data_IF_081367939063
#
_entry.id   IF_081367939063
#
_cell.length_a   1.000
_cell.length_b   1.000
_cell.length_c   1.000
_cell.angle_alpha   90.00
_cell.angle_beta   90.00
_cell.angle_gamma   90.00
#
_symmetry.space_group_name_H-M   'P 1'
#
loop_
_entity.id
_entity.type
_entity.pdbx_description
1 polymer ?
#
# COMPACT_ATOMS: atom_id res chain seq x y z
N UNK A 1 5.60 -25.06 10.64
CA UNK A 1 6.31 -25.19 9.34
C UNK A 1 5.96 -24.82 7.94
N UNK A 2 4.91 -25.96 7.44
CA UNK A 2 4.30 -25.83 6.26
C UNK A 2 2.77 -24.01 6.29
N UNK A 3 2.05 -24.34 7.17
CA UNK A 3 1.06 -23.37 7.71
C UNK A 3 1.56 -22.02 7.79
N UNK A 4 2.93 -21.82 8.23
CA UNK A 4 3.94 -20.50 8.69
C UNK A 4 3.60 -19.99 7.33
N UNK A 5 4.46 -20.64 6.40
CA UNK A 5 4.97 -20.48 5.47
C UNK A 5 3.79 -19.73 4.30
N UNK A 6 2.51 -20.43 4.37
CA UNK A 6 1.43 -20.44 4.02
C UNK A 6 0.46 -19.10 4.14
N UNK A 7 0.58 -18.73 5.55
CA UNK A 7 0.30 -17.62 6.67
C UNK A 7 1.24 -16.14 5.67
N UNK A 8 2.59 -16.45 5.33
CA UNK A 8 3.10 -15.37 5.21
C UNK A 8 2.71 -14.95 3.72
N UNK A 9 2.55 -15.95 3.13
CA UNK A 9 1.78 -15.95 1.55
C UNK A 9 1.07 -14.99 1.44
N UNK A 10 -0.07 -15.40 1.93
CA UNK A 10 -1.69 -15.18 2.53
C UNK A 10 -1.71 -13.36 2.80
N UNK A 11 -1.04 -13.34 4.02
CA UNK A 11 -0.20 -12.04 4.23
C UNK A 11 0.08 -10.96 3.22
N UNK A 12 1.16 -11.21 2.99
CA UNK A 12 1.70 -10.83 2.12
C UNK A 12 0.89 -10.42 0.57
N UNK A 13 0.05 -11.34 -0.05
CA UNK A 13 -0.64 -10.68 -1.62
C UNK A 13 -1.83 -10.22 -0.52
N UNK A 14 -2.69 -10.42 0.31
CA UNK A 14 -3.73 -9.22 0.78
C UNK A 14 -2.92 -8.00 1.20
N UNK A 15 -1.34 -7.92 1.65
CA UNK A 15 -0.65 -6.75 2.16
C UNK A 15 -0.52 -5.99 0.49
N UNK A 16 -0.47 -6.30 -0.28
CA UNK A 16 -0.29 -5.60 -1.81
C UNK A 16 -1.79 -5.40 -2.44
N UNK A 17 -2.71 -6.10 -2.50
CA UNK A 17 -3.82 -5.85 -2.48
C UNK A 17 -4.34 -5.07 -1.81
N UNK A 18 -4.07 -4.66 -0.24
CA UNK A 18 -4.61 -3.36 0.54
C UNK A 18 -3.97 -1.99 -0.20
N UNK A 19 -2.51 -2.52 -0.51
CA UNK A 19 -1.90 -1.57 -0.68
C UNK A 19 -2.86 -0.41 -2.53
N UNK A 20 -2.83 -1.96 -3.23
CA UNK A 20 -3.23 -1.20 -4.37
C UNK A 20 -4.85 -0.32 -4.55
N UNK A 21 -5.50 -1.22 -3.45
CA UNK A 21 -6.61 -0.50 -3.28
C UNK A 21 -6.96 0.95 -2.45
N UNK A 22 -5.77 1.10 -1.69
CA UNK A 22 -5.76 2.10 -0.47
C UNK A 22 -5.06 3.53 -1.60
N UNK A 23 -4.55 3.28 -3.09
CA UNK A 23 -4.21 3.56 -3.84
C UNK A 23 -5.50 4.23 -5.04
N UNK A 24 -6.39 3.44 -5.15
CA UNK A 24 -7.19 3.84 -5.76
C UNK A 24 -8.24 4.33 -5.10
N UNK A 25 -8.15 4.03 -3.59
CA UNK A 25 -8.88 4.86 -2.84
C UNK A 25 -8.92 6.30 -3.06
N UNK A 26 -7.35 6.59 -2.30
CA UNK A 26 -6.89 7.82 -2.14
C UNK A 26 -7.22 8.74 -3.25
N UNK A 27 -6.30 8.39 -4.80
CA UNK A 27 -7.11 8.11 -5.94
C UNK A 27 -8.64 9.21 -6.32
N UNK A 28 -9.48 8.17 -5.88
CA UNK A 28 -10.84 8.81 -6.04
C UNK A 28 -11.28 9.45 -4.83
N UNK A 29 -11.02 9.42 -3.73
CA UNK A 29 -11.30 10.47 -2.44
C UNK A 29 -10.59 11.70 -2.92
N UNK A 30 -9.83 12.05 -3.41
CA UNK A 30 -8.93 13.57 -3.49
C UNK A 30 -9.09 13.98 -5.18
N UNK A 31 -9.90 12.61 -5.62
CA UNK A 31 -10.03 13.28 -7.03
C UNK A 31 -8.52 14.18 -7.90
N UNK A 32 -7.71 13.47 -7.17
CA UNK A 32 -6.42 13.10 -8.19
C UNK A 32 -6.36 12.66 -9.52
N UNK A 33 -5.53 13.45 -10.59
CA UNK A 33 -5.54 12.81 -11.35
C UNK A 33 -3.83 12.06 -11.03
N UNK A 34 -4.15 10.74 -10.68
CA UNK A 34 -2.48 10.35 -10.55
C UNK A 34 -1.68 10.19 -11.79
N UNK A 35 -1.79 10.05 -12.83
CA UNK A 35 -1.00 9.95 -14.08
C UNK A 35 -0.33 11.78 -14.35
N UNK A 36 -1.56 12.81 -13.97
CA UNK A 36 -1.09 14.01 -14.40
C UNK A 36 -0.13 14.45 -13.02
N UNK A 37 0.03 14.33 -11.74
CA UNK A 37 0.25 14.53 -10.59
C UNK A 37 1.47 14.39 -10.34
N UNK A 38 1.73 12.73 -11.12
CA UNK A 38 2.74 11.89 -10.87
C UNK A 38 3.96 12.25 -11.47
N UNK A 39 3.32 12.11 -13.14
CA UNK A 39 4.01 12.46 -14.38
C UNK A 39 4.60 13.96 -14.63
N UNK A 40 3.20 14.88 -14.76
CA UNK A 40 3.50 16.05 -15.40
C UNK A 40 3.76 17.16 -14.02
N UNK A 41 3.61 17.27 -13.19
CA UNK A 41 3.74 17.91 -11.69
C UNK A 41 5.11 17.21 -10.96
N UNK A 42 5.58 16.39 -11.23
CA UNK A 42 6.73 15.75 -10.25
C UNK A 42 6.15 16.12 -9.26
N UNK A 43 5.28 15.89 -8.46
CA UNK A 43 4.55 15.76 -7.16
C UNK A 43 5.36 15.13 -6.30
N UNK A 44 6.42 15.36 -5.80
CA UNK A 44 7.00 14.58 -4.41
C UNK A 44 6.48 14.55 -3.26
N UNK A 45 5.42 15.20 -3.20
CA UNK A 45 4.46 15.03 -1.93
C UNK A 45 3.81 13.89 -2.02
N UNK A 46 3.40 13.49 -3.46
CA UNK A 46 2.75 11.88 -3.57
C UNK A 46 3.26 10.75 -3.66
N UNK A 47 4.82 11.32 -4.05
CA UNK A 47 5.65 10.09 -3.44
C UNK A 47 5.71 9.90 -1.86
N UNK A 48 5.97 10.72 -1.58
CA UNK A 48 6.21 10.93 0.25
C UNK A 48 5.19 9.76 0.68
N UNK A 49 3.18 10.65 0.00
CA UNK A 49 2.31 9.83 0.63
C UNK A 49 2.33 8.51 0.22
N UNK A 50 2.70 8.03 -1.14
CA UNK A 50 2.80 6.22 -1.40
C UNK A 50 3.58 5.64 -0.46
N UNK A 51 5.26 6.55 -0.37
CA UNK A 51 5.95 5.41 0.55
C UNK A 51 4.90 5.59 2.13
N UNK A 52 4.37 6.96 2.74
CA UNK A 52 4.00 6.82 3.60
C UNK A 52 3.32 5.41 4.04
N UNK A 53 1.73 5.13 2.94
CA UNK A 53 0.89 4.17 3.23
C UNK A 53 1.53 2.68 3.34
N UNK A 54 2.79 2.37 1.83
CA UNK A 54 3.25 1.35 2.10
C UNK A 54 3.69 1.13 3.15
N UNK A 55 4.20 1.67 4.01
CA UNK A 55 5.25 1.86 5.58
C UNK A 55 3.85 1.50 6.23
N UNK A 56 3.31 2.37 6.41
CA UNK A 56 1.94 2.25 7.40
C UNK A 56 1.44 0.44 7.15
N UNK A 57 0.87 0.18 5.77
CA UNK A 57 0.60 -1.49 5.33
C UNK A 57 1.53 -2.19 6.05
N UNK A 58 3.33 -2.02 5.81
CA UNK A 58 3.85 -3.22 6.29
C UNK A 58 3.85 -3.54 7.86
N UNK A 59 3.39 -2.00 8.78
CA UNK A 59 3.56 -2.29 10.18
C UNK A 59 1.98 -3.11 10.68
N UNK A 60 1.20 -2.82 10.05
CA UNK A 60 -0.12 -3.22 9.81
C UNK A 60 -0.04 -5.39 9.90
N UNK A 61 0.84 -5.79 8.81
CA UNK A 61 1.01 -6.80 8.40
C UNK A 61 1.58 -7.50 9.41
N UNK A 62 2.68 -6.62 9.70
CA UNK A 62 4.16 -7.24 10.72
C UNK A 62 3.45 -7.25 12.02
N UNK A 63 2.25 -6.41 12.55
CA UNK A 63 1.26 -6.63 13.75
C UNK A 63 0.76 -7.82 13.73
N UNK A 64 -0.01 -8.39 12.65
CA UNK A 64 -0.95 -9.79 12.16
C UNK A 64 0.18 -10.93 12.26
N UNK A 65 1.27 -10.83 11.66
CA UNK A 65 1.84 -11.90 11.52
C UNK A 65 2.55 -12.16 12.99
N UNK A 66 2.89 -11.41 13.74
CA UNK A 66 3.50 -11.56 15.02
C UNK A 66 2.30 -12.11 16.15
N UNK A 67 0.80 -12.19 15.90
CA UNK A 67 0.12 -12.70 16.67
C UNK A 67 -0.69 -13.82 16.37
#
# INVERSE_FOLDING_TARGET
MLNDVLSTLLYSVIGIVLLLLTILLVNKLFRLNLHHELVEEHNVAFGILLAGVAVAIGIIIAGVIGS
#
